data_IF_082581257102
#
_entry.id   IF_082581257102
#
_cell.length_a   1.000
_cell.length_b   1.000
_cell.length_c   1.000
_cell.angle_alpha   90.00
_cell.angle_beta   90.00
_cell.angle_gamma   90.00
#
_symmetry.space_group_name_H-M   'P 1'
#
loop_
_entity.id
_entity.type
_entity.pdbx_description
1 polymer ?
#
# COMPACT_ATOMS: atom_id res chain seq x y z
N UNK A 1 0.49 -2.25 20.35
CA UNK A 1 -0.66 -2.73 19.22
C UNK A 1 0.05 -2.17 18.15
N UNK A 2 -0.08 -2.72 17.18
CA UNK A 2 0.28 -2.07 15.46
C UNK A 2 -0.96 -1.22 14.78
N UNK A 3 -0.07 -0.08 14.40
CA UNK A 3 -1.15 0.85 13.71
C UNK A 3 -1.79 0.50 12.60
N UNK A 4 -3.18 0.55 12.71
CA UNK A 4 -3.74 -0.15 11.36
C UNK A 4 -4.27 1.09 10.75
N UNK A 5 -4.14 0.91 9.62
CA UNK A 5 -3.98 1.87 8.74
C UNK A 5 -5.26 1.63 7.81
N UNK A 6 -6.57 2.56 7.19
CA UNK A 6 -6.70 2.41 5.99
C UNK A 6 -6.37 2.99 4.88
N UNK A 7 -6.94 2.22 3.77
CA UNK A 7 -6.55 2.21 2.64
C UNK A 7 -7.87 3.31 1.48
N UNK A 8 -7.46 4.01 1.22
CA UNK A 8 -8.88 4.81 0.41
C UNK A 8 -8.53 4.52 -1.40
N UNK A 9 -8.99 4.44 -2.32
CA UNK A 9 -9.10 4.50 -3.63
C UNK A 9 -10.30 5.39 -3.60
N UNK A 10 -9.50 6.91 -4.30
CA UNK A 10 -10.94 7.74 -4.46
C UNK A 10 -11.59 7.64 -3.14
N UNK A 11 -12.43 8.02 -2.65
CA UNK A 11 -13.45 7.45 -1.79
C UNK A 11 -13.81 6.48 -1.22
N UNK A 12 -13.78 5.56 -2.42
CA UNK A 12 -14.04 4.38 -1.51
C UNK A 12 -12.58 3.45 -0.44
N UNK A 13 -13.05 3.34 0.43
CA UNK A 13 -12.26 2.50 1.62
C UNK A 13 -12.37 1.19 0.45
N UNK A 14 -11.40 0.68 0.41
CA UNK A 14 -10.87 -0.73 -0.18
C UNK A 14 -10.43 -1.76 0.74
N UNK A 15 -9.57 -1.15 1.93
CA UNK A 15 -8.96 -2.42 3.19
C UNK A 15 -8.42 -1.57 3.89
N UNK A 16 -7.16 -2.32 4.40
CA UNK A 16 -6.05 -1.92 5.94
C UNK A 16 -5.22 -2.78 5.33
N UNK A 17 -3.84 -1.82 6.02
CA UNK A 17 -2.70 -2.66 6.13
C UNK A 17 -1.82 -2.26 7.59
N UNK A 18 -1.17 -2.97 8.23
CA UNK A 18 -0.63 -2.65 9.12
C UNK A 18 1.18 -2.17 9.12
N UNK A 19 1.88 -2.24 7.80
CA UNK A 19 2.92 -1.48 7.03
C UNK A 19 4.21 -2.84 8.29
N UNK A 20 3.68 -4.03 8.33
CA UNK A 20 4.36 -4.71 8.80
C UNK A 20 6.45 -5.12 8.66
N UNK A 21 6.83 -3.84 7.66
CA UNK A 21 8.33 -4.00 6.82
C UNK A 21 8.55 -2.46 6.63
N UNK A 22 9.87 -1.94 6.88
CA UNK A 22 10.03 -0.99 6.20
C UNK A 22 11.45 -0.42 5.46
N UNK A 23 12.20 0.09 4.99
CA UNK A 23 13.20 0.78 4.55
C UNK A 23 13.35 1.78 5.14
N UNK A 24 13.71 2.14 6.28
CA UNK A 24 14.23 3.37 7.39
C UNK A 24 15.01 4.14 6.38
N UNK A 25 15.99 3.93 5.55
CA UNK A 25 17.17 4.79 4.77
C UNK A 25 16.07 5.56 3.35
N UNK A 26 15.34 4.65 3.08
CA UNK A 26 14.33 5.30 1.60
C UNK A 26 13.55 5.80 2.16
N UNK A 27 12.54 6.16 3.26
CA UNK A 27 11.65 6.45 3.78
C UNK A 27 10.25 6.24 3.04
N UNK A 28 10.00 4.30 3.18
CA UNK A 28 9.54 2.92 2.86
C UNK A 28 8.83 2.56 3.94
N UNK A 29 7.33 2.57 4.14
CA UNK A 29 7.15 1.40 4.56
C UNK A 29 6.21 0.52 3.44
N UNK A 30 5.67 -0.63 3.63
CA UNK A 30 5.48 -1.72 3.31
C UNK A 30 4.64 -2.98 3.82
N UNK A 31 3.97 -3.23 3.46
CA UNK A 31 2.56 -4.46 3.88
C UNK A 31 1.50 -5.08 3.48
N UNK A 32 1.22 -6.26 3.87
CA UNK A 32 0.39 -7.08 3.24
C UNK A 32 -1.14 -5.71 3.44
N UNK A 33 -2.17 -6.01 1.90
CA UNK A 33 -3.32 -5.38 2.00
C UNK A 33 -4.37 -6.54 2.61
N UNK A 34 -5.76 -6.30 3.73
CA UNK A 34 -6.84 -6.72 3.90
C UNK A 34 -7.53 -6.05 3.35
N UNK A 35 -8.04 -6.57 1.73
CA UNK A 35 -9.21 -6.15 1.19
C UNK A 35 -10.62 -6.48 1.99
N UNK A 36 -11.04 -5.31 1.66
CA UNK A 36 -12.99 -5.37 2.45
C UNK A 36 -13.82 -5.11 1.11
N UNK A 37 -14.93 -6.33 0.76
CA UNK A 37 -15.67 -6.66 -0.38
C UNK A 37 -15.02 -6.06 -1.40
N UNK A 38 -13.91 -6.65 -2.24
CA UNK A 38 -13.35 -6.69 -3.22
C UNK A 38 -13.19 -8.11 -3.67
N UNK A 39 -14.17 -8.52 -4.74
CA UNK A 39 -13.57 -9.92 -5.29
C UNK A 39 -12.29 -9.85 -5.95
N UNK A 40 -11.76 -9.20 -6.58
CA UNK A 40 -11.03 -8.93 -7.36
C UNK A 40 -10.08 -7.69 -7.48
N UNK A 41 -8.25 -8.05 -6.79
CA UNK A 41 -8.18 -6.75 -6.31
C UNK A 41 -6.69 -6.80 -7.66
N UNK A 42 -6.85 -7.55 -8.54
CA UNK A 42 -6.27 -7.51 -9.75
C UNK A 42 -6.97 -6.72 -10.62
N UNK A 43 -8.28 -6.84 -10.97
CA UNK A 43 -9.12 -6.04 -12.04
C UNK A 43 -9.08 -4.96 -11.34
N UNK A 44 -9.17 -4.60 -9.98
CA UNK A 44 -9.64 -3.36 -9.38
C UNK A 44 -8.69 -2.40 -9.74
N UNK A 45 -7.24 -2.84 -9.74
CA UNK A 45 -6.36 -1.76 -10.06
C UNK A 45 -5.68 -1.48 -10.98
N UNK A 46 -5.69 -3.10 -12.12
CA UNK A 46 -6.14 -3.28 -13.56
C UNK A 46 -6.66 -1.71 -14.54
N UNK A 47 -7.83 -2.20 -13.95
CA UNK A 47 -9.00 -1.32 -14.53
C UNK A 47 -8.98 0.33 -14.19
N UNK A 48 -8.42 0.27 -12.94
CA UNK A 48 -8.25 1.48 -12.42
C UNK A 48 -6.78 2.57 -13.17
N UNK A 49 -6.02 1.67 -12.98
CA UNK A 49 -4.97 2.32 -13.39
C UNK A 49 -4.82 2.78 -15.17
N UNK A 50 -5.57 1.48 -15.83
CA UNK A 50 -6.02 1.79 -16.87
C UNK A 50 -6.93 3.10 -17.40
N UNK A 51 -8.10 2.87 -16.84
CA UNK A 51 -9.26 4.27 -16.97
C UNK A 51 -8.35 5.68 -16.71
N UNK A 52 -7.54 5.95 -15.94
CA UNK A 52 -6.52 7.07 -15.65
C UNK A 52 -5.34 7.15 -16.19
N UNK A 53 -4.50 6.66 -16.99
CA UNK A 53 -3.49 6.35 -17.65
C UNK A 53 -2.46 6.24 -16.63
N UNK A 54 -2.72 5.95 -15.64
CA UNK A 54 -1.35 5.59 -14.52
C UNK A 54 -0.64 4.41 -15.23
N UNK A 55 0.56 4.66 -15.30
CA UNK A 55 1.43 2.94 -15.62
C UNK A 55 1.13 2.31 -14.96
N UNK A 56 1.67 0.79 -15.51
CA UNK A 56 1.59 -0.27 -14.61
C UNK A 56 2.89 -0.63 -15.45
N UNK A 57 3.77 -1.28 -14.02
CA UNK A 57 5.26 -1.61 -14.14
C UNK A 57 5.49 -3.38 -14.75
N UNK A 58 4.52 -4.32 -14.47
CA UNK A 58 4.32 -5.43 -15.02
C UNK A 58 2.77 -5.34 -14.67
N UNK A 59 2.10 -6.41 -15.76
CA UNK A 59 0.90 -7.12 -15.98
C UNK A 59 0.64 -8.38 -16.88
N UNK A 60 0.50 -9.11 -15.46
CA UNK A 60 0.51 -10.83 -16.26
C UNK A 60 -1.12 -11.28 -15.97
N UNK A 61 -1.48 -11.29 -16.80
CA UNK A 61 -2.70 -12.12 -17.00
C UNK A 61 -3.14 -13.38 -16.53
N UNK A 62 -2.37 -14.12 -16.82
CA UNK A 62 -2.31 -15.21 -16.67
C UNK A 62 -2.13 -15.74 -15.29
N UNK A 63 -1.36 -15.14 -14.15
CA UNK A 63 -0.87 -15.29 -13.19
C UNK A 63 -1.55 -13.61 -12.02
N UNK A 64 -2.96 -13.32 -12.76
CA UNK A 64 -3.28 -11.63 -12.56
C UNK A 64 -2.26 -11.35 -11.23
N UNK A 65 -1.10 -11.53 -12.01
CA UNK A 65 -0.25 -10.52 -11.29
C UNK A 65 -0.07 -8.57 -11.99
N UNK A 66 0.38 -8.08 -10.77
CA UNK A 66 0.11 -6.54 -11.31
C UNK A 66 1.14 -5.76 -10.60
N UNK A 67 1.86 -5.16 -10.94
CA UNK A 67 2.56 -3.89 -10.27
C UNK A 67 2.94 -2.50 -10.79
N UNK A 68 2.44 -1.98 -10.47
CA UNK A 68 2.16 0.01 -10.66
C UNK A 68 2.96 0.73 -9.89
N UNK A 69 3.43 1.73 -10.47
CA UNK A 69 3.76 2.80 -9.97
C UNK A 69 2.56 3.77 -8.53
N UNK A 70 3.37 4.53 -8.64
CA UNK A 70 2.55 5.59 -7.31
C UNK A 70 0.93 5.88 -8.27
N UNK A 71 -0.11 5.24 -7.63
CA UNK A 71 -0.93 5.67 -7.19
C UNK A 71 -1.56 6.79 -7.15
N UNK A 72 -2.03 8.23 -8.08
CA UNK A 72 -2.23 9.38 -6.97
C UNK A 72 -3.32 9.45 -6.56
N UNK A 73 -4.46 8.70 -6.35
CA UNK A 73 -5.57 8.72 -5.58
C UNK A 73 -5.61 7.34 -4.89
N UNK A 74 -4.27 6.89 -4.57
CA UNK A 74 -4.59 5.93 -3.48
C UNK A 74 -3.94 6.31 -1.97
N UNK A 75 -5.10 6.29 -0.90
CA UNK A 75 -4.68 7.32 0.13
C UNK A 75 -5.08 6.40 1.35
N UNK A 76 -4.03 6.76 1.78
CA UNK A 76 -3.72 5.95 3.50
C UNK A 76 -4.17 7.06 4.57
N UNK A 77 -5.08 6.53 5.34
CA UNK A 77 -5.47 7.12 6.55
C UNK A 77 -5.11 6.42 8.18
N UNK A 78 -4.97 7.35 9.17
CA UNK A 78 -4.52 6.39 10.32
C UNK A 78 -5.59 7.37 11.34
N UNK A 79 -5.57 7.04 12.47
CA UNK A 79 -6.78 7.58 13.75
C UNK A 79 -7.81 7.65 13.54
N UNK A 80 -8.57 6.70 12.84
CA UNK A 80 -10.21 6.73 12.50
C UNK A 80 -10.08 7.65 11.59
N UNK A 81 -9.57 7.57 10.39
CA UNK A 81 -9.59 8.76 9.38
C UNK A 81 -9.50 10.05 9.71
N UNK A 82 -8.68 10.89 10.58
CA UNK A 82 -8.53 12.00 11.25
C UNK A 82 -7.13 12.61 10.16
N UNK A 83 -6.28 11.95 10.10
CA UNK A 83 -4.84 12.18 9.47
C UNK A 83 -4.51 10.96 8.46
N UNK A 84 -4.20 11.63 7.50
CA UNK A 84 -3.66 11.19 6.21
C UNK A 84 -2.14 10.95 6.03
N UNK A 85 -1.61 9.91 6.22
CA UNK A 85 -0.13 9.64 6.13
C UNK A 85 0.35 10.37 4.49
N UNK A 86 1.42 11.08 4.73
CA UNK A 86 1.91 12.24 4.04
C UNK A 86 3.28 11.35 3.50
N UNK A 87 3.21 11.52 2.38
CA UNK A 87 4.63 11.05 1.29
C UNK A 87 4.63 11.23 0.06
N UNK A 88 5.46 10.42 -0.79
CA UNK A 88 5.59 10.01 -2.40
C UNK A 88 4.14 9.84 -2.76
N UNK A 89 3.39 8.96 -2.01
CA UNK A 89 1.69 8.31 -2.44
C UNK A 89 2.39 6.38 -2.09
N UNK A 90 1.23 5.65 -2.40
CA UNK A 90 1.10 4.60 -2.82
C UNK A 90 1.22 4.00 -3.71
N UNK A 91 2.12 2.67 -3.88
CA UNK A 91 2.05 1.75 -5.24
C UNK A 91 1.51 0.29 -4.58
N UNK A 92 1.16 -0.59 -5.37
CA UNK A 92 0.71 -1.93 -5.18
C UNK A 92 1.40 -2.75 -5.97
N UNK A 93 2.07 -3.97 -5.42
CA UNK A 93 2.45 -5.28 -6.21
C UNK A 93 1.73 -6.34 -5.17
N UNK A 94 1.05 -7.16 -6.55
CA UNK A 94 0.95 -8.87 -5.85
C UNK A 94 0.56 -9.66 -6.80
N UNK A 95 -0.38 -10.76 -6.50
CA UNK A 95 -0.84 -11.58 -7.48
C UNK A 95 -2.11 -12.14 -6.42
N UNK A 96 -3.17 -12.34 -7.57
CA UNK A 96 -4.47 -13.65 -6.81
C UNK A 96 -4.13 -15.06 -6.67
N UNK A 97 -3.18 -15.55 -7.57
CA UNK A 97 -2.64 -16.62 -7.38
C UNK A 97 -1.20 -17.58 -6.79
N UNK A 98 -0.93 -16.43 -6.12
CA UNK A 98 0.29 -16.54 -5.35
C UNK A 98 -0.38 -17.82 -4.34
N UNK A 99 0.56 -18.83 -4.03
CA UNK A 99 0.65 -20.02 -3.39
C UNK A 99 -1.27 -20.23 -3.19
N UNK A 100 -1.94 -20.46 -3.98
CA UNK A 100 -3.11 -20.03 -4.05
C UNK A 100 -4.60 -19.75 -2.83
N UNK A 101 -3.40 -18.36 -2.60
CA UNK A 101 -4.00 -17.39 -1.78
C UNK A 101 -3.76 -15.71 -2.49
N UNK A 102 -4.78 -14.67 -2.76
CA UNK A 102 -5.09 -13.61 -2.81
C UNK A 102 -3.81 -12.90 -1.68
N UNK A 103 -2.95 -12.22 -2.42
CA UNK A 103 -1.76 -11.48 -1.92
C UNK A 103 -1.56 -10.25 -2.21
N UNK A 104 -1.83 -9.07 -2.14
CA UNK A 104 -1.27 -7.84 -2.56
C UNK A 104 -0.56 -7.42 -1.52
N UNK A 105 0.55 -6.49 -1.97
CA UNK A 105 1.21 -5.44 -0.73
C UNK A 105 0.93 -4.43 -1.19
N UNK A 106 0.76 -3.40 -0.22
CA UNK A 106 1.14 -1.98 -0.83
C UNK A 106 2.20 -1.02 0.15
N UNK A 107 2.70 -0.59 -1.15
CA UNK A 107 4.43 -0.06 -0.83
C UNK A 107 3.93 1.55 -0.56
N UNK A 108 4.78 2.34 0.31
CA UNK A 108 4.29 3.99 1.03
C UNK A 108 5.43 4.46 0.84
N UNK A 109 6.09 5.10 -0.15
CA UNK A 109 7.10 5.84 -0.03
C UNK A 109 7.25 7.37 0.47
N UNK A 110 8.61 7.79 0.89
CA UNK A 110 8.10 9.43 1.37
C UNK A 110 7.85 9.61 2.45
N UNK A 111 8.01 8.66 3.42
CA UNK A 111 7.75 9.03 4.76
C UNK A 111 9.27 9.61 5.25
N UNK A 112 9.09 11.05 6.35
CA UNK A 112 9.99 11.79 6.67
C UNK A 112 10.54 10.80 7.60
N UNK A 113 11.62 11.42 8.02
CA UNK A 113 12.27 10.41 9.67
C UNK A 113 11.51 11.00 10.62
N UNK A 114 10.81 12.32 11.18
CA UNK A 114 9.93 12.64 11.96
C UNK A 114 8.75 11.55 12.07
N UNK A 115 7.80 11.93 11.13
CA UNK A 115 6.50 10.40 10.74
C UNK A 115 7.45 9.04 11.08
N UNK A 116 8.79 8.87 10.49
CA UNK A 116 9.37 7.36 10.67
C UNK A 116 9.45 7.08 12.15
N UNK A 117 10.41 7.74 13.11
CA UNK A 117 10.74 7.44 14.61
C UNK A 117 9.79 7.97 15.38
N UNK A 118 8.27 8.23 14.77
CA UNK A 118 7.02 8.42 15.58
C UNK A 118 5.99 7.22 15.94
N UNK A 119 5.39 7.46 14.38
CA UNK A 119 4.46 6.63 13.61
C UNK A 119 4.78 5.09 13.49
N UNK A 120 5.92 5.20 13.07
CA UNK A 120 6.67 3.72 12.71
C UNK A 120 8.22 3.48 13.53
N UNK A 121 7.91 4.41 14.61
CA UNK A 121 8.78 3.75 15.94
C UNK A 121 9.87 2.46 16.07
N UNK A 122 8.85 1.48 15.73
CA UNK A 122 9.57 0.13 15.95
C UNK A 122 11.08 -0.16 14.74
N UNK A 123 10.35 0.39 13.67
CA UNK A 123 11.21 0.30 12.51
C UNK A 123 12.30 0.75 12.67
N UNK A 124 12.05 2.23 13.03
CA UNK A 124 13.06 3.30 12.78
C UNK A 124 14.28 2.97 14.32
N UNK A 125 13.90 2.03 15.61
CA UNK A 125 14.96 1.87 16.48
C UNK A 125 15.41 0.95 15.85
N UNK A 126 14.58 -0.07 15.33
CA UNK A 126 15.48 -1.58 15.08
C UNK A 126 16.29 -1.38 13.81
N UNK A 127 16.41 -0.63 12.83
CA UNK A 127 17.20 0.38 11.94
C UNK A 127 18.58 0.73 12.83
N UNK A 128 18.30 1.39 13.80
CA UNK A 128 19.32 1.76 14.45
C UNK A 128 20.37 1.41 15.48
N UNK A 129 20.07 0.27 15.71
CA UNK A 129 20.03 -0.36 17.29
C UNK A 129 21.71 -0.98 16.28
#
# INVERSE_FOLDING_TARGET
MATTFTIKLEEQIIGTTEFEFADVPMGVVYGKINFIDIESPYLLFKNYCLANNIQINDDLEDSKTIDTVVIPNLRIYYNDFKEELKGWGAAITGSEFLDNEIYFEIQFGGVVSETMSTLFKHHFDEYFK
#
